data_IF_024118341860
#
_entry.id   IF_024118341860
#
_cell.length_a   1.000
_cell.length_b   1.000
_cell.length_c   1.000
_cell.angle_alpha   90.00
_cell.angle_beta   90.00
_cell.angle_gamma   90.00
#
_symmetry.space_group_name_H-M   'P 1'
#
loop_
_entity.id
_entity.type
_entity.pdbx_description
1 polymer ?
#
# COMPACT_ATOMS: atom_id res chain seq x y z
N UNK A 1 11.92 0.09 0.88
CA UNK A 1 10.83 0.80 0.82
C UNK A 1 11.70 2.02 0.37
N UNK A 2 11.31 2.32 -1.09
CA UNK A 2 11.68 2.95 -1.96
C UNK A 2 10.69 4.34 -1.84
N UNK A 3 11.23 5.49 -2.26
CA UNK A 3 10.46 7.06 -1.96
C UNK A 3 9.18 7.13 -2.98
N UNK A 4 9.13 6.23 -3.75
CA UNK A 4 7.10 6.49 -4.57
C UNK A 4 6.72 6.04 -3.86
N UNK A 5 7.00 4.29 -3.01
CA UNK A 5 6.10 3.51 -1.89
C UNK A 5 5.81 4.33 -0.84
N UNK A 6 6.96 5.12 -0.20
CA UNK A 6 6.21 5.92 1.27
C UNK A 6 5.31 6.69 0.71
N UNK A 7 5.74 7.21 0.12
CA UNK A 7 4.52 8.83 -0.54
C UNK A 7 3.01 8.08 -0.60
N UNK A 8 3.20 7.13 -1.29
CA UNK A 8 1.88 6.36 -1.23
C UNK A 8 1.14 5.70 0.24
N UNK A 9 1.72 5.04 0.83
CA UNK A 9 1.57 4.80 2.16
C UNK A 9 1.09 5.77 3.29
N UNK A 10 1.72 7.01 3.18
CA UNK A 10 1.73 8.17 3.51
C UNK A 10 0.42 8.50 3.53
N UNK A 11 -0.06 8.82 1.97
CA UNK A 11 -1.56 9.53 1.57
C UNK A 11 -2.25 8.64 1.88
N UNK A 12 -1.92 6.96 1.75
CA UNK A 12 -3.10 5.94 1.98
C UNK A 12 -3.32 6.17 3.59
N UNK A 13 -2.75 6.28 4.54
CA UNK A 13 -2.72 6.13 5.89
C UNK A 13 -3.34 7.37 6.41
N UNK A 14 -3.72 8.92 5.75
CA UNK A 14 -3.83 9.76 6.28
C UNK A 14 -5.12 10.00 5.51
N UNK A 15 -5.76 9.24 4.65
CA UNK A 15 -7.37 9.22 3.95
C UNK A 15 -7.91 8.53 3.63
N UNK A 16 -7.41 7.34 4.18
CA UNK A 16 -8.19 6.15 3.30
C UNK A 16 -8.81 4.94 4.55
N UNK A 17 -9.62 4.78 4.50
CA UNK A 17 -9.66 3.31 5.44
C UNK A 17 -10.21 2.11 4.45
N UNK A 18 -9.33 1.22 4.64
CA UNK A 18 -9.39 -0.15 4.55
C UNK A 18 -10.58 -0.94 4.93
N UNK A 19 -11.81 -1.87 3.87
CA UNK A 19 -12.14 -2.49 4.87
C UNK A 19 -11.35 -3.89 4.97
N UNK A 20 -11.92 -4.66 6.04
CA UNK A 20 -12.13 -5.26 7.03
C UNK A 20 -10.43 -5.61 7.63
N UNK A 21 -10.30 -4.08 8.13
CA UNK A 21 -8.47 -3.85 8.57
C UNK A 21 -8.39 -3.09 9.33
N UNK A 22 -7.40 -3.88 10.38
CA UNK A 22 -7.30 -2.99 11.49
C UNK A 22 -6.48 -1.58 10.99
N UNK A 23 -7.41 -0.53 10.95
CA UNK A 23 -6.08 0.93 10.69
C UNK A 23 -5.08 1.05 11.37
N UNK A 24 -5.29 1.16 12.48
CA UNK A 24 -4.29 1.29 13.99
C UNK A 24 -2.83 0.74 13.38
N UNK A 25 -2.75 -0.91 13.22
CA UNK A 25 -2.15 -1.70 12.73
C UNK A 25 -1.21 -0.72 11.04
N UNK A 26 -2.70 -1.02 10.58
CA UNK A 26 -1.90 -0.67 8.95
C UNK A 26 -1.12 0.38 8.95
N UNK A 27 -1.62 1.67 9.47
CA UNK A 27 -0.61 2.66 9.56
C UNK A 27 0.62 2.79 10.25
N UNK A 28 0.82 2.23 11.09
CA UNK A 28 2.63 1.14 11.85
C UNK A 28 3.12 0.95 10.62
N UNK A 29 2.44 -0.36 9.94
CA UNK A 29 3.09 -1.34 8.99
C UNK A 29 3.60 -0.39 7.95
N UNK A 30 2.43 0.46 7.15
CA UNK A 30 2.08 0.65 5.67
C UNK A 30 1.60 -0.44 5.09
N UNK A 31 0.58 0.13 4.21
CA UNK A 31 -0.36 -0.85 3.00
C UNK A 31 0.95 -1.13 1.87
N UNK A 32 0.31 -2.24 1.25
CA UNK A 32 0.86 -2.60 -0.10
C UNK A 32 0.42 -1.74 -1.09
N UNK A 33 1.44 -1.46 -1.85
CA UNK A 33 1.00 -0.77 -3.17
C UNK A 33 0.78 -1.86 -4.35
N UNK A 34 0.07 -2.37 -4.98
CA UNK A 34 -0.03 -2.50 -6.16
C UNK A 34 0.26 -1.42 -7.61
N UNK A 35 0.91 -1.90 -8.08
CA UNK A 35 1.28 -1.30 -9.40
C UNK A 35 0.81 -1.64 -10.62
N UNK A 36 0.94 -3.09 -10.98
CA UNK A 36 0.72 -3.29 -11.99
C UNK A 36 0.14 -5.08 -11.75
N UNK A 37 -0.70 -5.71 -13.19
CA UNK A 37 -1.01 -6.78 -12.98
C UNK A 37 -1.01 -7.32 -14.72
N UNK A 38 -0.62 -8.30 -14.86
CA UNK A 38 -0.41 -9.63 -15.94
C UNK A 38 -0.65 -10.85 -15.75
N UNK A 39 -1.94 -11.41 -16.46
CA UNK A 39 -2.15 -12.54 -16.39
C UNK A 39 -2.70 -12.97 -14.72
N UNK A 40 -2.01 -13.90 -14.46
CA UNK A 40 -2.87 -14.39 -12.27
C UNK A 40 -1.48 -13.61 -11.86
N UNK A 41 -0.90 -12.47 -12.40
CA UNK A 41 0.43 -12.53 -11.79
C UNK A 41 0.22 -10.67 -11.43
N UNK A 42 0.47 -10.13 -10.13
CA UNK A 42 0.49 -8.68 -9.52
C UNK A 42 2.26 -8.37 -9.34
N UNK A 43 2.43 -7.25 -9.31
CA UNK A 43 3.77 -6.45 -8.43
C UNK A 43 3.40 -5.16 -8.09
N UNK A 44 3.75 -5.03 -6.94
CA UNK A 44 3.91 -4.21 -6.16
C UNK A 44 5.14 -2.72 -6.21
N UNK A 45 5.40 -2.06 -5.57
CA UNK A 45 6.28 -0.31 -6.00
C UNK A 45 7.88 -1.19 -5.57
N UNK A 46 7.93 -2.20 -5.67
CA UNK A 46 9.02 -2.89 -5.61
C UNK A 46 9.65 -3.68 -6.37
N UNK A 47 8.82 -4.12 -7.56
CA UNK A 47 8.77 -5.05 -8.27
C UNK A 47 8.51 -6.28 -8.41
#
# INVERSE_FOLDING_TARGET
MTKKQQHWQDLDSSHYLHPFTDHGQLSKKGSRVFTKGKGIYIWDTEG
#
